data_IF_928586734812
#
_entry.id   IF_928586734812
#
_cell.length_a   1.000
_cell.length_b   1.000
_cell.length_c   1.000
_cell.angle_alpha   90.00
_cell.angle_beta   90.00
_cell.angle_gamma   90.00
#
_symmetry.space_group_name_H-M   'P 1'
#
loop_
_entity.id
_entity.type
_entity.pdbx_description
1 polymer ?
#
# COMPACT_ATOMS: atom_id res chain seq x y z
N UNK A 1 3.36 -22.95 -10.71
CA UNK A 1 2.39 -21.47 -10.64
C UNK A 1 3.31 -20.29 -10.90
N UNK A 2 3.22 -19.61 -11.71
CA UNK A 2 4.14 -18.20 -12.11
C UNK A 2 3.48 -17.32 -10.89
N UNK A 3 4.72 -17.10 -10.25
CA UNK A 3 4.49 -15.54 -9.45
C UNK A 3 5.02 -15.07 -9.92
N UNK A 4 3.48 -13.85 -9.17
CA UNK A 4 3.90 -12.30 -9.49
C UNK A 4 4.51 -11.78 -9.21
N UNK A 5 5.66 -12.31 -9.29
CA UNK A 5 6.69 -11.98 -7.80
C UNK A 5 6.93 -10.45 -7.75
N UNK A 6 6.82 -9.71 -9.33
CA UNK A 6 7.15 -7.91 -9.43
C UNK A 6 6.04 -7.47 -9.31
N UNK A 7 4.46 -7.67 -8.73
CA UNK A 7 3.93 -6.63 -8.85
C UNK A 7 3.34 -6.54 -7.31
N UNK A 8 3.27 -5.54 -6.27
CA UNK A 8 3.00 -5.02 -5.24
C UNK A 8 1.47 -4.57 -5.51
N UNK A 9 1.03 -4.97 -4.54
CA UNK A 9 -0.24 -3.63 -4.45
C UNK A 9 -0.51 -3.24 -2.91
N UNK A 10 -1.02 -2.19 -2.87
CA UNK A 10 -1.45 -1.51 -0.97
C UNK A 10 -2.98 -0.91 -0.98
N UNK A 11 -2.75 -0.87 -0.35
CA UNK A 11 -4.38 0.17 0.64
C UNK A 11 -4.45 1.22 0.20
N UNK A 12 -4.57 2.49 -0.09
CA UNK A 12 -4.58 3.50 0.40
C UNK A 12 -5.79 4.54 0.27
N UNK A 13 -5.56 5.90 0.88
CA UNK A 13 -6.59 6.28 0.94
C UNK A 13 -6.32 8.15 0.91
N UNK A 14 -7.75 8.35 0.36
CA UNK A 14 -7.05 9.98 0.13
C UNK A 14 -6.86 10.79 0.96
N UNK A 15 -5.83 11.32 1.23
CA UNK A 15 -5.92 12.55 2.36
C UNK A 15 -5.95 14.07 2.03
N UNK A 16 -6.59 15.12 3.24
CA UNK A 16 -7.14 16.03 2.77
C UNK A 16 -6.36 16.96 2.00
N UNK A 17 -5.63 16.37 1.59
CA UNK A 17 -4.94 17.45 0.23
C UNK A 17 -5.11 16.73 -0.91
N UNK A 18 -5.98 15.74 -1.49
CA UNK A 18 -5.98 15.10 -2.30
C UNK A 18 -4.97 14.03 -2.59
N UNK A 19 -3.98 14.00 -2.11
CA UNK A 19 -2.81 12.73 -2.11
C UNK A 19 -3.10 11.70 -1.83
N UNK A 20 -3.07 10.15 -2.80
CA UNK A 20 -2.79 8.95 -2.13
C UNK A 20 -1.81 8.68 -1.52
N UNK A 21 -2.34 8.05 0.33
CA UNK A 21 -1.77 7.54 1.19
C UNK A 21 -1.85 6.13 1.70
N UNK A 22 -0.72 5.40 1.30
CA UNK A 22 -1.31 4.08 2.05
C UNK A 22 -1.26 4.08 3.78
N UNK A 23 -2.04 2.98 3.44
CA UNK A 23 -2.66 2.75 4.84
C UNK A 23 -2.17 2.00 5.42
N UNK A 24 -1.68 2.02 6.90
CA UNK A 24 -1.18 1.67 8.17
C UNK A 24 -1.97 1.84 8.91
N UNK A 25 -1.59 0.00 9.47
CA UNK A 25 -1.94 -0.82 10.71
C UNK A 25 -1.06 -1.14 11.97
N UNK A 26 -1.97 -1.11 12.91
CA UNK A 26 -0.42 -1.72 13.90
C UNK A 26 -0.67 -3.33 14.05
N UNK A 27 -0.06 -4.09 13.40
CA UNK A 27 -0.25 -5.01 14.07
C UNK A 27 1.46 -5.64 15.04
N UNK A 28 0.95 -6.09 16.17
CA UNK A 28 1.81 -6.85 16.99
C UNK A 28 2.53 -5.13 17.68
N UNK A 29 1.75 -4.27 18.27
CA UNK A 29 2.97 -2.76 18.29
C UNK A 29 3.36 -2.26 17.32
N UNK A 30 3.46 -3.01 15.58
CA UNK A 30 4.38 -2.38 15.00
C UNK A 30 3.55 -1.70 14.33
N UNK A 31 3.37 -0.43 13.59
CA UNK A 31 2.83 0.26 12.76
C UNK A 31 3.54 -0.33 10.93
N UNK A 32 2.89 -1.01 10.50
CA UNK A 32 2.98 -1.62 9.30
C UNK A 32 2.22 -1.12 8.26
N UNK A 33 2.57 -0.64 7.06
CA UNK A 33 1.86 -0.11 5.80
C UNK A 33 1.60 -1.33 5.31
N UNK A 34 -0.16 -1.28 4.47
CA UNK A 34 -1.10 -2.38 4.39
C UNK A 34 -0.16 -2.85 2.74
N UNK A 35 1.22 -3.35 2.25
CA UNK A 35 1.38 -3.46 1.27
C UNK A 35 1.81 -5.00 0.94
N UNK A 36 1.21 -5.72 0.02
CA UNK A 36 2.20 -6.78 -0.02
C UNK A 36 2.23 -7.23 -1.88
N UNK A 37 2.65 -8.31 -2.22
CA UNK A 37 3.18 -8.50 -3.26
C UNK A 37 2.44 -10.08 -2.90
N UNK A 38 1.91 -10.69 -2.09
CA UNK A 38 1.07 -12.25 -2.14
C UNK A 38 0.01 -12.28 -2.41
N UNK A 39 -0.95 -12.78 -2.85
CA UNK A 39 -2.10 -12.88 -2.87
C UNK A 39 -2.83 -13.16 -1.56
N UNK A 40 -2.73 -14.06 -0.86
CA UNK A 40 -3.40 -14.34 0.67
C UNK A 40 -3.09 -13.88 1.97
N UNK A 41 -1.63 -12.85 1.82
CA UNK A 41 -1.64 -11.67 2.45
C UNK A 41 -2.49 -10.66 1.68
N UNK A 42 -2.53 -10.22 0.84
CA UNK A 42 -3.58 -9.04 0.32
C UNK A 42 -5.22 -9.16 0.46
N UNK A 43 -5.72 -10.94 0.79
CA UNK A 43 -6.66 -10.97 1.14
C UNK A 43 -7.32 -11.01 2.46
N UNK A 44 -5.82 -11.34 2.98
CA UNK A 44 -5.88 -11.09 4.94
C UNK A 44 -5.85 -9.50 5.41
N UNK A 45 -5.18 -9.01 5.27
CA UNK A 45 -5.02 -7.11 5.03
C UNK A 45 -6.45 -6.54 4.53
N UNK A 46 -7.26 -7.02 3.88
CA UNK A 46 -8.94 -6.29 3.65
C UNK A 46 -9.33 -6.31 4.27
N UNK A 47 -9.62 -7.15 5.20
CA UNK A 47 -10.16 -6.99 7.01
C UNK A 47 -9.71 -5.92 7.67
N UNK A 48 -8.68 -6.04 7.91
CA UNK A 48 -8.04 -4.52 8.57
C UNK A 48 -8.49 -3.54 7.82
N UNK A 49 -8.12 -3.19 6.21
CA UNK A 49 -8.20 -2.73 5.79
C UNK A 49 -9.77 -1.77 5.71
N UNK A 50 -10.83 -2.53 5.62
CA UNK A 50 -12.04 -2.57 5.85
C UNK A 50 -12.35 -2.16 7.67
N UNK A 51 -11.58 -1.71 8.34
CA UNK A 51 -11.78 -2.15 9.97
C UNK A 51 -11.44 -0.41 10.07
N UNK A 52 -10.40 -0.36 9.61
CA UNK A 52 -9.15 1.11 10.15
C UNK A 52 -10.32 2.21 8.71
N UNK A 53 -11.07 1.34 7.68
CA UNK A 53 -11.78 2.50 6.78
C UNK A 53 -12.87 3.16 7.64
N UNK A 54 -14.06 2.04 8.40
CA UNK A 54 -14.60 2.46 9.33
C UNK A 54 -14.27 3.11 10.25
N UNK A 55 -13.04 2.63 10.97
CA UNK A 55 -13.21 3.54 12.00
C UNK A 55 -12.88 5.05 11.88
N UNK A 56 -12.05 5.24 10.74
CA UNK A 56 -11.79 6.52 10.18
C UNK A 56 -12.32 7.12 9.41
N UNK A 57 -13.76 6.44 8.91
CA UNK A 57 -14.54 7.29 8.15
C UNK A 57 -13.55 7.41 6.60
N UNK A 58 -12.64 6.62 6.54
CA UNK A 58 -11.82 6.80 4.92
C UNK A 58 -12.26 6.05 4.07
N UNK A 59 -12.62 6.48 2.84
CA UNK A 59 -12.71 5.86 1.48
C UNK A 59 -11.40 4.92 1.32
N UNK A 60 -10.93 3.56 0.87
CA UNK A 60 -10.14 3.18 0.59
C UNK A 60 -10.19 2.45 -0.96
N UNK A 61 -8.85 2.20 -1.14
CA UNK A 61 -8.99 1.56 -2.59
C UNK A 61 -7.75 0.83 -2.51
N UNK A 62 -7.21 -0.41 -3.25
CA UNK A 62 -6.92 -0.89 -3.65
C UNK A 62 -6.06 -0.63 -4.91
N UNK A 63 -4.72 -0.17 -4.75
CA UNK A 63 -3.68 -0.04 -6.08
C UNK A 63 -2.46 -1.11 -6.51
N UNK A 64 -2.55 -1.25 -7.61
CA UNK A 64 -1.40 -1.75 -8.17
C UNK A 64 -0.08 -0.85 -8.16
N UNK A 65 1.00 -1.69 -7.99
CA UNK A 65 2.46 -0.64 -8.38
C UNK A 65 3.02 -1.39 -9.02
N UNK A 66 2.72 -1.21 -10.32
CA UNK A 66 3.75 -1.54 -11.68
C UNK A 66 5.67 -0.74 -11.53
N UNK A 67 6.72 -1.51 -11.30
CA UNK A 67 7.72 -1.87 -11.45
C UNK A 67 8.50 -0.21 -10.76
N UNK A 68 9.55 -0.66 -10.13
CA UNK A 68 10.73 0.38 -9.12
C UNK A 68 10.92 1.48 -10.64
N UNK A 69 10.39 2.21 -10.50
CA UNK A 69 11.70 3.15 -11.26
C UNK A 69 12.47 3.64 -10.40
N UNK A 70 13.71 3.44 -10.90
CA UNK A 70 15.03 4.10 -10.39
C UNK A 70 14.92 5.37 -10.54
N UNK A 71 15.42 6.04 -10.25
CA UNK A 71 15.96 7.40 -10.49
C UNK A 71 16.87 7.74 -10.17
N UNK A 72 18.23 7.69 -10.84
CA UNK A 72 19.34 7.89 -10.60
C UNK A 72 19.41 9.56 -10.45
N UNK A 73 19.34 9.85 -8.93
CA UNK A 73 19.99 11.20 -8.69
C UNK A 73 21.14 11.49 -9.22
N UNK A 74 22.52 10.77 -9.26
CA UNK A 74 23.82 11.47 -9.63
C UNK A 74 23.12 11.98 -11.19
N UNK A 75 22.35 11.76 -12.00
CA UNK A 75 21.83 12.79 -13.21
C UNK A 75 21.82 13.99 -13.03
N UNK A 76 21.02 14.62 -11.79
CA UNK A 76 20.94 15.94 -11.62
C UNK A 76 21.97 16.87 -11.01
N UNK A 77 22.88 15.91 -10.78
CA UNK A 77 24.25 17.22 -9.97
C UNK A 77 24.95 17.33 -11.28
N UNK A 78 25.41 18.81 -12.26
CA UNK A 78 26.41 18.39 -12.75
C UNK A 78 27.47 19.92 -12.40
#
# INVERSE_FOLDING_TARGET
>A
MQHNENTMYAYVYKGQNGTDNTLIATIGNQEKPLVSNCLDEIKNMSNLAIDLAAQHNLRVKLVKYQKEQEIDFGMFFK
#
